data_IF_219193080236
#
_entry.id   IF_219193080236
#
_cell.length_a   1.000
_cell.length_b   1.000
_cell.length_c   1.000
_cell.angle_alpha   90.00
_cell.angle_beta   90.00
_cell.angle_gamma   90.00
#
_symmetry.space_group_name_H-M   'P 1'
#
loop_
_entity.id
_entity.type
_entity.pdbx_description
1 polymer ?
#
# COMPACT_ATOMS: atom_id res chain seq x y z
N UNK A 1 4.96 -26.91 20.01
CA UNK A 1 5.34 -25.76 19.11
C UNK A 1 4.23 -26.16 17.80
N UNK A 2 3.44 -25.20 17.95
CA UNK A 2 2.22 -25.32 16.51
C UNK A 2 2.78 -25.36 15.32
N UNK A 3 2.88 -26.76 14.40
CA UNK A 3 3.94 -26.22 13.21
C UNK A 3 2.55 -25.06 12.06
N UNK A 4 3.06 -24.12 11.69
CA UNK A 4 2.58 -23.01 11.04
C UNK A 4 2.93 -23.54 9.64
N UNK A 5 3.47 -24.87 9.50
CA UNK A 5 3.29 -25.62 8.46
C UNK A 5 2.12 -26.23 8.14
N UNK A 6 1.51 -26.67 8.58
CA UNK A 6 -0.21 -27.63 8.44
C UNK A 6 -1.16 -26.32 8.55
N UNK A 7 -0.69 -25.04 8.75
CA UNK A 7 -1.95 -24.38 8.08
C UNK A 7 -2.45 -23.98 6.38
N UNK A 8 -3.32 -23.08 5.74
CA UNK A 8 -3.81 -22.61 5.00
C UNK A 8 -2.68 -22.07 4.32
N UNK A 9 -2.25 -22.36 3.44
CA UNK A 9 -1.31 -22.14 2.39
C UNK A 9 -1.06 -20.51 2.58
N UNK A 10 -1.94 -19.60 2.33
CA UNK A 10 -2.01 -18.10 2.71
C UNK A 10 -1.27 -17.67 3.67
N UNK A 11 -1.97 -18.57 4.62
CA UNK A 11 -1.08 -18.30 5.79
C UNK A 11 0.44 -18.39 6.47
N UNK A 12 0.62 -19.56 5.68
CA UNK A 12 1.75 -19.94 5.66
C UNK A 12 2.75 -19.17 4.68
N UNK A 13 2.52 -18.66 3.76
CA UNK A 13 3.17 -17.44 3.17
C UNK A 13 3.01 -16.53 3.66
N UNK A 14 1.97 -15.86 4.14
CA UNK A 14 2.19 -14.36 4.93
C UNK A 14 3.47 -15.17 5.82
N UNK A 15 3.20 -16.10 6.85
CA UNK A 15 4.41 -15.65 7.75
C UNK A 15 5.78 -15.83 7.39
N UNK A 16 6.48 -16.46 6.56
CA UNK A 16 7.33 -16.81 5.50
C UNK A 16 7.72 -15.55 5.36
N UNK A 17 6.70 -14.25 4.23
CA UNK A 17 6.95 -13.21 4.52
C UNK A 17 7.35 -11.98 5.85
N UNK A 18 6.57 -12.34 6.36
CA UNK A 18 7.16 -11.58 7.28
C UNK A 18 7.99 -11.82 8.66
N UNK A 19 8.81 -13.22 8.41
CA UNK A 19 9.82 -13.86 8.80
C UNK A 19 11.10 -13.08 7.57
N UNK A 20 10.95 -13.24 6.43
CA UNK A 20 12.22 -12.48 5.84
C UNK A 20 12.18 -11.51 6.00
N UNK A 21 11.28 -10.19 6.16
CA UNK A 21 11.19 -9.08 5.83
C UNK A 21 10.81 -8.48 7.53
N UNK A 22 11.57 -9.01 8.51
CA UNK A 22 11.47 -8.99 9.99
C UNK A 22 11.98 -7.77 10.46
N UNK A 23 13.45 -7.07 9.94
CA UNK A 23 13.56 -6.07 10.07
C UNK A 23 12.99 -4.93 9.93
N UNK A 24 11.76 -4.92 8.55
CA UNK A 24 11.03 -3.94 8.29
C UNK A 24 10.04 -3.23 9.12
N UNK A 25 9.40 -5.34 9.96
CA UNK A 25 8.55 -5.31 10.60
C UNK A 25 8.70 -4.36 11.99
N UNK A 26 9.90 -4.73 12.42
CA UNK A 26 10.11 -4.16 13.86
C UNK A 26 10.52 -2.60 13.90
N UNK A 27 11.09 -2.28 12.43
CA UNK A 27 11.29 -0.87 12.57
C UNK A 27 9.76 -0.22 12.16
N UNK A 28 9.34 -0.84 11.87
CA UNK A 28 7.56 -0.10 11.22
C UNK A 28 7.31 0.64 12.27
N UNK A 29 7.43 -0.51 13.34
CA UNK A 29 7.00 -0.07 15.12
C UNK A 29 7.79 0.38 16.01
N UNK A 30 8.75 0.67 15.69
CA UNK A 30 10.02 1.12 16.80
C UNK A 30 10.63 2.89 16.11
N UNK A 31 10.11 2.53 14.93
CA UNK A 31 10.20 4.11 14.13
C UNK A 31 9.21 5.32 14.45
N UNK A 32 9.33 6.70 14.17
CA UNK A 32 8.70 7.31 13.99
C UNK A 32 7.73 7.52 12.86
N UNK A 33 8.51 6.99 11.68
CA UNK A 33 8.24 7.41 10.36
C UNK A 33 7.30 6.30 9.65
N UNK A 34 6.54 6.50 8.99
CA UNK A 34 5.49 6.03 8.35
C UNK A 34 4.99 5.97 6.73
N UNK A 35 4.92 5.00 6.33
CA UNK A 35 4.84 5.23 4.78
C UNK A 35 3.03 5.35 4.60
N UNK A 36 1.83 5.98 5.44
CA UNK A 36 0.99 6.19 5.54
C UNK A 36 0.41 7.54 4.72
N UNK A 37 1.22 8.64 4.78
CA UNK A 37 1.15 9.42 4.10
C UNK A 37 1.52 9.36 2.53
N UNK A 38 2.28 8.47 2.07
CA UNK A 38 2.59 8.24 0.98
C UNK A 38 1.49 6.86 0.50
N UNK A 39 0.93 6.42 1.32
CA UNK A 39 0.37 5.07 0.74
C UNK A 39 -1.41 6.13 0.53
N UNK A 40 -1.17 6.89 1.21
CA UNK A 40 -3.18 7.95 1.35
C UNK A 40 -3.11 8.30 -0.36
N UNK A 41 -1.73 8.90 -0.74
CA UNK A 41 -1.47 10.09 -1.67
C UNK A 41 -1.50 8.90 -3.07
N UNK A 42 -1.10 7.64 -2.69
CA UNK A 42 -0.93 6.89 -3.69
C UNK A 42 -2.31 6.34 -4.13
N UNK A 43 -3.18 6.28 -2.75
CA UNK A 43 -4.79 5.57 -3.45
C UNK A 43 -5.68 6.71 -3.18
N UNK A 44 -5.31 8.04 -3.27
CA UNK A 44 -5.80 9.09 -3.85
C UNK A 44 -6.01 9.00 -5.81
N UNK A 45 -4.57 9.14 -5.88
CA UNK A 45 -4.19 9.12 -7.27
C UNK A 45 -4.68 7.84 -8.16
N UNK A 46 -4.66 6.42 -7.34
CA UNK A 46 -5.74 5.31 -8.13
C UNK A 46 -7.21 5.40 -8.22
N UNK A 47 -7.69 6.44 -7.56
CA UNK A 47 -8.98 6.92 -7.17
C UNK A 47 -9.60 7.69 -8.41
N UNK A 48 -8.24 8.65 -8.53
CA UNK A 48 -8.45 9.33 -8.99
C UNK A 48 -8.49 8.84 -11.25
N UNK A 49 -7.33 8.38 -11.54
CA UNK A 49 -7.14 7.81 -12.56
C UNK A 49 -8.44 6.03 -12.76
N UNK A 50 -8.94 5.61 -11.60
CA UNK A 50 -10.00 4.79 -11.74
C UNK A 50 -11.39 5.61 -12.48
N UNK A 51 -11.91 7.21 -11.93
CA UNK A 51 -12.81 7.70 -12.24
C UNK A 51 -13.04 8.39 -13.41
N UNK A 52 -11.50 8.60 -13.88
CA UNK A 52 -11.25 9.15 -14.72
C UNK A 52 -10.92 8.78 -16.45
N UNK A 53 -10.86 7.22 -15.98
CA UNK A 53 -10.27 6.04 -17.42
C UNK A 53 -11.40 6.53 -18.35
N UNK A 54 -10.40 6.62 -19.35
CA UNK A 54 -11.48 6.94 -20.67
C UNK A 54 -12.03 8.02 -20.81
N UNK A 55 -12.22 8.70 -19.60
CA UNK A 55 -12.92 10.00 -20.00
C UNK A 55 -12.37 11.10 -20.06
N UNK A 56 -10.89 11.41 -19.48
CA UNK A 56 -10.00 12.35 -19.10
C UNK A 56 -8.66 12.50 -19.79
N UNK A 57 -8.21 13.59 -20.74
CA UNK A 57 -6.56 13.46 -21.58
C UNK A 57 -5.72 13.29 -20.02
N UNK A 58 -4.31 13.41 -20.29
CA UNK A 58 -3.60 13.19 -19.22
C UNK A 58 -2.85 14.41 -19.10
N UNK A 59 -3.36 15.91 -19.54
CA UNK A 59 -3.37 17.23 -19.03
C UNK A 59 -4.34 17.25 -18.11
N UNK A 60 -6.22 16.99 -18.07
CA UNK A 60 -6.57 16.67 -17.18
C UNK A 60 -6.10 15.64 -15.93
N UNK A 61 -5.72 14.59 -16.02
CA UNK A 61 -5.46 14.24 -14.93
C UNK A 61 -4.41 14.87 -14.07
N UNK A 62 -3.54 15.27 -14.74
CA UNK A 62 -2.47 15.93 -14.12
C UNK A 62 -3.06 17.27 -13.36
N UNK A 63 -4.19 18.10 -13.86
CA UNK A 63 -4.91 19.05 -13.19
C UNK A 63 -5.11 18.19 -12.05
N UNK A 64 -6.11 17.14 -11.78
CA UNK A 64 -6.93 16.25 -10.63
C UNK A 64 -5.56 15.58 -9.55
N UNK A 65 -5.18 15.21 -10.15
CA UNK A 65 -3.42 14.96 -9.63
C UNK A 65 -3.12 16.12 -8.23
N UNK A 66 -2.85 17.50 -9.18
CA UNK A 66 -2.24 18.23 -8.32
C UNK A 66 -3.28 19.34 -7.58
N UNK A 67 -4.31 19.68 -7.79
CA UNK A 67 -5.21 19.88 -6.61
C UNK A 67 -5.34 19.43 -5.53
N UNK A 68 -5.07 20.61 -4.82
CA UNK A 68 -5.43 20.28 -3.30
C UNK A 68 -6.75 19.68 -2.89
N UNK A 69 -7.02 18.37 -2.36
CA UNK A 69 -8.09 18.07 -1.50
C UNK A 69 -8.54 19.38 -1.32
N UNK A 70 -10.19 19.24 -1.13
CA UNK A 70 -10.92 20.37 -0.18
C UNK A 70 -10.63 20.13 1.37
#
# INVERSE_FOLDING_TARGET
MDDLSDGPKQIQSFATFLQHDWDAVVNGFSLPWSSGAVEGQVTRIKLIKRRSYGRASFALLQTLVLAQPP
#
